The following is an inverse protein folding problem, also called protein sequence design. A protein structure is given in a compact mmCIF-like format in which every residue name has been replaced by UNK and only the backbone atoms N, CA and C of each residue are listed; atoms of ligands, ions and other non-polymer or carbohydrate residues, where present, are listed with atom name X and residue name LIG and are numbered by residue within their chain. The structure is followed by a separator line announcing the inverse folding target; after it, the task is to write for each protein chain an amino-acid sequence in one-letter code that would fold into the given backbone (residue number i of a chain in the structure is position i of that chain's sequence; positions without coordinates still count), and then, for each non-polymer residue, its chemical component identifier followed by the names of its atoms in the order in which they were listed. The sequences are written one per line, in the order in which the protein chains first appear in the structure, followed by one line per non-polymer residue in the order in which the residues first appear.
data_IF_746106671983
#
_entry.id   IF_746106671983
#
_cell.length_a   1.000
_cell.length_b   1.000
_cell.length_c   1.000
_cell.angle_alpha   90.00
_cell.angle_beta   90.00
_cell.angle_gamma   90.00
#
_symmetry.space_group_name_H-M   'P 1'
#
loop_
_entity.id
_entity.type
_entity.pdbx_description
1 polymer ?
#
# COMPACT_ATOMS: atom_id res chain seq x y z
N UNK A 1 -24.30 -40.88 2.34
CA UNK A 1 -23.99 -39.90 3.60
C UNK A 1 -22.65 -39.26 3.52
N UNK A 2 -22.56 -37.89 3.04
CA UNK A 2 -21.46 -37.10 2.47
C UNK A 2 -21.19 -36.92 4.19
N UNK A 3 -19.65 -36.84 4.29
CA UNK A 3 -18.99 -36.35 5.51
C UNK A 3 -18.74 -34.80 5.03
N UNK A 4 -19.47 -33.89 6.24
CA UNK A 4 -19.01 -32.53 5.31
C UNK A 4 -17.72 -32.40 6.21
N UNK A 5 -17.36 -30.79 5.91
CA UNK A 5 -16.13 -30.74 6.34
C UNK A 5 -15.84 -30.83 7.92
N UNK A 6 -14.94 -31.30 8.26
CA UNK A 6 -14.84 -31.27 10.05
C UNK A 6 -13.29 -29.68 10.32
N UNK A 7 -13.95 -29.37 11.08
CA UNK A 7 -13.35 -27.80 11.75
C UNK A 7 -11.36 -27.78 12.04
N UNK A 8 -11.07 -27.68 10.69
CA UNK A 8 -10.00 -27.21 10.75
C UNK A 8 -9.30 -26.46 11.61
N UNK A 9 -9.95 -25.92 12.24
CA UNK A 9 -9.31 -24.76 13.20
C UNK A 9 -8.43 -24.82 14.10
N UNK A 10 -7.81 -25.93 15.01
CA UNK A 10 -6.38 -26.31 15.52
C UNK A 10 -5.61 -26.57 14.74
N UNK A 11 -5.62 -26.92 13.67
CA UNK A 11 -4.31 -27.49 12.55
C UNK A 11 -4.20 -25.62 12.35
N UNK A 12 -5.02 -25.25 11.20
CA UNK A 12 -4.83 -23.50 11.19
C UNK A 12 -4.03 -22.32 12.40
N UNK A 13 -4.41 -22.91 13.57
CA UNK A 13 -3.75 -22.31 14.54
C UNK A 13 -2.17 -23.12 14.63
N UNK A 14 -1.70 -24.23 14.84
CA UNK A 14 -0.64 -24.64 14.54
C UNK A 14 -0.16 -23.91 13.60
N UNK A 15 -0.27 -24.14 12.71
CA UNK A 15 0.41 -23.91 11.21
C UNK A 15 0.68 -21.98 11.36
N UNK A 16 0.03 -21.30 12.05
CA UNK A 16 0.14 -19.85 11.66
C UNK A 16 1.11 -19.57 13.06
N UNK A 17 1.02 -20.38 14.15
CA UNK A 17 2.27 -20.04 15.21
C UNK A 17 3.41 -20.89 14.60
N UNK A 18 3.11 -21.75 14.35
CA UNK A 18 4.91 -22.45 13.06
C UNK A 18 4.97 -21.57 12.29
N UNK A 19 4.14 -21.11 11.28
CA UNK A 19 5.00 -19.93 10.13
C UNK A 19 5.12 -19.05 10.74
N UNK A 20 4.68 -18.50 12.19
CA UNK A 20 5.03 -16.87 12.66
C UNK A 20 6.48 -17.08 13.41
N UNK A 21 7.04 -18.72 13.98
CA UNK A 21 8.00 -19.06 14.78
C UNK A 21 8.98 -19.31 13.35
N UNK A 22 8.80 -20.04 12.16
CA UNK A 22 9.52 -19.86 11.28
C UNK A 22 9.81 -18.87 10.94
N UNK A 23 9.37 -17.84 10.65
CA UNK A 23 8.99 -16.16 10.18
C UNK A 23 10.25 -15.72 11.44
N UNK A 24 10.20 -16.01 12.07
CA UNK A 24 10.91 -15.53 13.59
C UNK A 24 12.10 -15.79 13.47
N UNK A 25 12.45 -17.47 13.13
CA UNK A 25 13.81 -18.07 12.54
C UNK A 25 14.13 -17.33 11.53
N UNK A 26 13.23 -17.28 10.50
CA UNK A 26 13.74 -16.46 9.94
C UNK A 26 13.97 -14.70 9.28
N UNK A 27 13.45 -14.65 10.73
CA UNK A 27 13.77 -13.30 10.42
C UNK A 27 15.47 -12.86 10.20
N UNK A 28 15.79 -13.79 11.18
CA UNK A 28 17.88 -14.20 10.50
C UNK A 28 18.11 -14.57 8.93
N UNK A 29 16.80 -15.67 8.50
CA UNK A 29 17.18 -16.43 7.31
C UNK A 29 16.01 -15.81 6.23
N UNK A 30 15.82 -14.42 6.65
CA UNK A 30 14.97 -13.47 5.60
C UNK A 30 15.83 -12.07 4.98
N UNK A 31 16.29 -12.03 5.75
CA UNK A 31 17.47 -10.93 5.80
C UNK A 31 18.57 -11.97 5.40
N UNK A 32 19.02 -13.15 5.66
CA UNK A 32 20.13 -14.03 5.12
C UNK A 32 19.47 -14.22 3.45
N UNK A 33 18.24 -14.22 3.50
CA UNK A 33 17.88 -14.57 1.92
C UNK A 33 17.41 -13.28 1.19
N UNK A 34 17.05 -12.46 1.81
CA UNK A 34 17.35 -11.11 1.18
C UNK A 34 19.14 -10.77 1.22
N UNK A 35 19.79 -11.31 2.24
CA UNK A 35 20.99 -10.96 1.51
C UNK A 35 21.74 -11.66 0.79
N UNK A 36 21.25 -13.28 0.57
CA UNK A 36 21.99 -14.15 -0.25
C UNK A 36 21.33 -14.07 -1.23
N UNK A 37 19.80 -13.13 -1.72
CA UNK A 37 19.55 -12.79 -2.63
C UNK A 37 19.97 -11.62 -3.42
N UNK A 38 20.41 -10.90 -2.41
CA UNK A 38 21.14 -9.51 -2.86
C UNK A 38 22.75 -10.08 -3.10
N UNK A 39 23.22 -10.64 -2.57
CA UNK A 39 24.62 -11.06 -2.56
C UNK A 39 24.70 -11.83 -4.35
N UNK A 40 23.76 -13.16 -4.67
CA UNK A 40 23.56 -13.40 -5.42
C UNK A 40 23.10 -12.87 -6.62
N UNK A 41 22.24 -11.89 -6.42
CA UNK A 41 22.06 -10.72 -7.43
C UNK A 41 22.94 -10.13 -7.94
N UNK A 42 23.62 -9.62 -7.16
CA UNK A 42 25.19 -8.57 -6.68
C UNK A 42 26.28 -9.37 -7.66
N UNK A 43 26.26 -10.79 -7.51
CA UNK A 43 27.47 -11.65 -8.09
C UNK A 43 26.72 -12.31 -9.51
N UNK A 44 25.54 -12.15 -9.52
CA UNK A 44 25.20 -12.34 -11.20
C UNK A 44 24.91 -11.05 -11.65
N UNK A 45 25.42 -9.67 -11.10
CA UNK A 45 25.07 -8.41 -12.23
C UNK A 45 26.87 -7.97 -12.17
N UNK A 46 27.64 -8.19 -11.54
CA UNK A 46 29.38 -7.93 -11.68
C UNK A 46 29.89 -8.62 -12.70
N UNK A 47 29.28 -9.61 -13.37
CA UNK A 47 29.88 -9.76 -14.92
C UNK A 47 28.76 -9.21 -16.03
N UNK A 48 27.91 -7.82 -15.77
CA UNK A 48 26.90 -7.62 -16.71
C UNK A 48 28.00 -5.94 -16.54
N UNK A 49 27.65 -5.95 -18.59
CA UNK A 49 28.27 -4.32 -18.46
C UNK A 49 27.38 -3.45 -17.20
N UNK A 50 28.25 -2.56 -17.21
CA UNK A 50 27.71 -1.39 -15.88
C UNK A 50 26.04 -0.66 -16.59
N UNK A 51 25.69 -0.84 -17.46
CA UNK A 51 24.48 0.04 -17.99
C UNK A 51 23.02 -1.41 -18.08
N UNK A 52 23.21 -2.27 -18.11
CA UNK A 52 22.48 -3.76 -17.73
C UNK A 52 22.55 -3.85 -16.14
N UNK A 53 23.35 -3.43 -15.41
CA UNK A 53 23.64 -3.87 -14.11
C UNK A 53 22.82 -2.71 -13.58
N UNK A 54 22.50 -1.56 -14.00
CA UNK A 54 21.78 -0.41 -13.43
C UNK A 54 20.18 -1.10 -13.73
N UNK A 55 20.20 -1.33 -15.03
CA UNK A 55 19.04 -1.66 -15.40
C UNK A 55 18.33 -2.71 -14.59
N UNK A 56 19.03 -3.62 -14.25
CA UNK A 56 18.36 -4.95 -13.56
C UNK A 56 18.05 -4.96 -12.13
N UNK A 57 19.57 -4.05 -11.31
CA UNK A 57 18.61 -3.34 -10.26
C UNK A 57 17.42 -2.56 -10.02
N UNK A 58 17.43 -1.37 -10.99
CA UNK A 58 15.93 -1.12 -10.94
C UNK A 58 14.83 -2.23 -10.91
N UNK A 59 14.85 -2.88 -11.91
CA UNK A 59 13.50 -3.94 -12.30
C UNK A 59 13.29 -4.84 -10.58
N UNK A 60 14.57 -5.37 -10.26
CA UNK A 60 14.28 -6.06 -8.64
C UNK A 60 13.88 -4.94 -7.64
N UNK A 61 13.93 -3.76 -7.97
CA UNK A 61 14.11 -3.01 -6.51
C UNK A 61 12.20 -2.41 -7.18
N UNK A 62 11.54 -2.36 -7.87
CA UNK A 62 10.65 -1.82 -8.36
C UNK A 62 9.56 -3.30 -8.28
N UNK A 63 10.05 -4.60 -8.32
CA UNK A 63 9.10 -5.81 -7.84
C UNK A 63 9.02 -6.09 -6.63
N UNK A 64 10.11 -5.53 -5.78
CA UNK A 64 10.16 -5.74 -4.26
C UNK A 64 9.34 -4.55 -4.27
N UNK A 65 9.48 -3.41 -3.97
CA UNK A 65 9.09 -2.10 -3.69
C UNK A 65 6.72 -2.24 -3.72
N UNK A 66 6.60 -3.41 -4.99
CA UNK A 66 5.18 -2.97 -5.23
C UNK A 66 4.82 -4.75 -4.37
N UNK A 67 5.74 -5.75 -4.32
CA UNK A 67 5.33 -6.69 -3.01
C UNK A 67 5.06 -5.97 -1.73
N UNK A 68 6.03 -4.88 -1.18
CA UNK A 68 6.24 -4.31 -0.11
C UNK A 68 4.96 -3.22 0.47
N UNK A 69 5.07 -2.85 -1.14
CA UNK A 69 3.60 -1.67 -0.89
C UNK A 69 2.15 -1.66 -1.07
N UNK A 70 1.87 -3.56 -1.88
CA UNK A 70 0.80 -4.03 -2.01
C UNK A 70 0.31 -4.59 -0.80
N UNK A 71 1.59 -5.06 0.25
CA UNK A 71 1.58 -5.92 1.64
C UNK A 71 1.38 -4.78 2.82
N UNK A 72 1.95 -3.83 2.72
CA UNK A 72 1.95 -2.84 3.68
C UNK A 72 0.78 -1.61 3.33
N UNK A 73 0.41 -0.90 2.31
CA UNK A 73 -0.18 -0.12 2.04
C UNK A 73 -2.01 -0.27 1.85
N UNK A 74 -1.55 -1.97 1.41
CA UNK A 74 -3.25 -2.18 1.02
C UNK A 74 -3.72 -3.32 1.75
N UNK A 75 -2.89 -4.70 1.71
CA UNK A 75 -3.58 -5.59 2.22
C UNK A 75 -3.30 -5.29 3.70
N UNK A 76 -2.12 -4.72 4.87
CA UNK A 76 -2.14 -4.86 6.20
C UNK A 76 -3.31 -3.84 6.45
N UNK A 77 -3.84 -2.88 6.28
CA UNK A 77 -5.32 -2.15 6.74
C UNK A 77 -6.44 -2.77 6.01
N UNK A 78 -6.34 -3.55 5.32
CA UNK A 78 -7.62 -4.32 4.87
C UNK A 78 -7.83 -5.90 5.99
N UNK A 79 -6.86 -6.20 6.63
CA UNK A 79 -6.88 -7.16 7.82
C UNK A 79 -7.44 -6.61 8.97
N UNK A 80 -6.83 -5.25 9.41
CA UNK A 80 -7.44 -4.70 10.27
C UNK A 80 -8.76 -4.92 10.82
N UNK A 81 -9.30 -4.32 9.69
CA UNK A 81 -10.82 -4.62 9.52
C UNK A 81 -11.48 -5.96 9.35
N UNK A 82 -11.19 -7.12 9.46
CA UNK A 82 -10.60 -8.25 8.96
C UNK A 82 -11.24 -8.46 7.89
N UNK A 83 -10.55 -7.79 6.83
CA UNK A 83 -11.20 -8.14 5.31
C UNK A 83 -9.76 -8.82 4.61
N UNK A 84 -9.40 -8.96 3.56
CA UNK A 84 -9.11 -9.26 2.48
C UNK A 84 -8.71 -9.10 1.60
N UNK A 85 -7.82 -8.31 0.64
CA UNK A 85 -7.82 -8.24 -0.78
C UNK A 85 -7.95 -9.90 -1.98
N UNK A 86 -9.14 -9.87 -2.30
CA UNK A 86 -9.35 -11.40 -3.06
C UNK A 86 -8.25 -11.84 -3.79
N UNK A 87 -7.68 -11.24 -4.45
CA UNK A 87 -6.60 -10.73 -5.20
C UNK A 87 -5.15 -10.12 -5.10
N UNK A 88 -3.72 -10.43 -4.24
CA UNK A 88 -2.97 -9.87 -4.05
C UNK A 88 -2.09 -10.07 -5.62
N UNK A 89 -2.51 -10.09 -6.67
CA UNK A 89 -2.07 -9.96 -7.87
C UNK A 89 -0.95 -10.13 -8.40
N UNK A 90 -0.86 -11.40 -7.62
CA UNK A 90 0.88 -12.02 -7.44
C UNK A 90 1.33 -12.41 -8.80
N UNK A 91 0.35 -12.69 -10.14
CA UNK A 91 0.86 -12.76 -11.71
C UNK A 91 1.55 -12.04 -11.84
N UNK A 92 1.39 -10.51 -11.47
CA UNK A 92 1.65 -9.33 -12.36
C UNK A 92 3.33 -9.19 -11.57
N UNK A 93 3.85 -9.63 -9.92
CA UNK A 93 5.03 -9.58 -9.69
C UNK A 93 5.48 -10.95 -10.31
N UNK A 94 5.24 -11.78 -10.10
CA UNK A 94 5.80 -12.76 -10.91
C UNK A 94 6.17 -12.59 -12.29
N UNK A 95 4.91 -11.95 -13.15
CA UNK A 95 5.91 -11.44 -14.61
C UNK A 95 6.56 -10.72 -14.97
N UNK A 96 6.77 -9.34 -13.75
CA UNK A 96 8.01 -8.36 -13.44
C UNK A 96 9.24 -9.36 -13.01
N UNK A 97 9.31 -10.74 -12.33
CA UNK A 97 10.28 -11.19 -11.56
C UNK A 97 10.84 -11.95 -12.84
N UNK A 98 10.04 -12.28 -14.10
CA UNK A 98 10.38 -13.55 -14.90
C UNK A 98 11.04 -12.43 -16.17
N UNK A 99 10.32 -11.29 -16.48
CA UNK A 99 10.96 -10.42 -17.69
C UNK A 99 12.12 -10.40 -16.94
N UNK A 100 12.05 -9.65 -15.97
CA UNK A 100 13.44 -9.20 -15.27
C UNK A 100 15.10 -10.22 -14.95
N UNK A 101 14.44 -11.72 -15.86
CA UNK A 101 15.19 -12.81 -15.43
C UNK A 101 15.44 -13.20 -16.71
N UNK A 102 14.46 -12.72 -17.16
CA UNK A 102 14.93 -13.18 -19.18
C UNK A 102 15.62 -12.40 -19.53
N UNK A 103 15.49 -10.88 -19.79
CA UNK A 103 16.13 -9.74 -20.06
C UNK A 103 17.85 -10.38 -19.77
N UNK A 104 18.36 -11.14 -18.42
CA UNK A 104 19.16 -11.30 -17.68
C UNK A 104 20.32 -12.49 -18.77
N UNK A 105 18.89 -13.15 -19.43
CA UNK A 105 19.69 -14.46 -20.19
C UNK A 105 19.78 -14.49 -21.29
N UNK A 106 19.10 -13.15 -22.25
CA UNK A 106 19.20 -12.73 -23.66
C UNK A 106 20.00 -12.54 -24.14
N UNK A 107 21.08 -12.68 -25.29
CA UNK A 107 22.05 -11.82 -26.20
C UNK A 107 21.24 -10.86 -27.33
N UNK A 108 19.94 -10.66 -27.29
CA UNK A 108 19.72 -9.71 -28.48
C UNK A 108 17.71 -9.56 -27.78
N UNK A 109 17.59 -8.48 -28.19
CA UNK A 109 15.98 -7.78 -27.75
C UNK A 109 14.69 -8.74 -28.72
N UNK A 110 14.87 -9.11 -29.88
CA UNK A 110 14.13 -9.35 -30.26
C UNK A 110 13.51 -11.15 -29.95
N UNK A 111 14.48 -12.07 -29.23
CA UNK A 111 13.70 -13.29 -28.76
C UNK A 111 13.09 -13.29 -27.34
N UNK A 112 12.93 -12.12 -26.84
CA UNK A 112 12.25 -11.99 -25.52
C UNK A 112 10.92 -11.94 -25.54
N UNK A 113 10.14 -11.60 -26.58
CA UNK A 113 8.96 -11.23 -26.01
C UNK A 113 7.84 -12.64 -26.61
N UNK A 114 8.79 -13.65 -27.74
CA UNK A 114 8.33 -14.61 -27.96
C UNK A 114 7.82 -15.94 -27.10
N UNK A 115 8.38 -16.01 -25.88
CA UNK A 115 7.55 -17.27 -24.38
C UNK A 115 6.53 -16.57 -23.72
N UNK A 116 6.23 -17.49 -23.28
CA UNK A 116 4.93 -17.36 -22.48
C UNK A 116 5.33 -16.30 -21.15
N UNK A 117 4.88 -15.46 -20.29
CA UNK A 117 5.38 -14.98 -18.60
C UNK A 117 5.04 -16.43 -18.44
N UNK A 118 5.25 -16.24 -17.03
CA UNK A 118 5.49 -17.23 -16.10
C UNK A 118 3.99 -17.08 -15.72
N UNK A 119 3.13 -16.09 -15.63
CA UNK A 119 2.16 -15.78 -14.74
C UNK A 119 1.11 -16.88 -15.72
N UNK A 120 1.40 -16.76 -16.96
CA UNK A 120 0.29 -17.97 -18.12
C UNK A 120 1.04 -19.31 -18.35
N UNK A 121 1.53 -19.62 -16.99
CA UNK A 121 2.11 -21.06 -16.44
C UNK A 121 1.29 -21.60 -15.48
N UNK A 122 0.33 -20.42 -14.86
CA UNK A 122 -0.41 -20.69 -14.01
C UNK A 122 -1.85 -21.26 -14.35
N UNK A 123 -2.27 -22.86 -14.16
CA UNK A 123 -3.38 -23.29 -14.58
C UNK A 123 -4.56 -22.37 -14.62
N UNK A 124 -4.71 -22.21 -13.14
CA UNK A 124 -5.82 -21.11 -12.95
C UNK A 124 -5.37 -19.89 -12.32
N UNK A 125 -5.12 -18.53 -12.86
CA UNK A 125 -4.10 -17.81 -12.82
C UNK A 125 -5.20 -17.05 -11.26
N UNK A 126 -6.28 -16.95 -11.82
CA UNK A 126 -7.28 -16.27 -10.21
C UNK A 126 -7.57 -17.07 -9.13
N UNK A 127 -7.91 -18.29 -9.37
CA UNK A 127 -7.86 -19.43 -8.34
C UNK A 127 -6.44 -19.41 -7.41
N UNK A 128 -5.25 -18.99 -8.23
CA UNK A 128 -3.86 -19.35 -7.52
C UNK A 128 -3.88 -17.63 -7.01
N UNK A 129 -4.29 -16.69 -6.96
CA UNK A 129 -4.00 -15.28 -6.80
C UNK A 129 -4.71 -15.20 -5.54
N UNK A 130 -5.81 -16.19 -5.58
CA UNK A 130 -6.62 -16.00 -4.61
C UNK A 130 -6.58 -17.21 -3.29
N UNK A 131 -5.48 -17.94 -3.86
CA UNK A 131 -4.72 -18.56 -2.57
C UNK A 131 -3.64 -17.90 -2.06
N UNK A 132 -2.70 -17.23 -2.75
CA UNK A 132 -1.60 -16.44 -2.17
C UNK A 132 -2.17 -14.98 -1.60
N UNK A 133 -3.57 -14.81 -1.98
CA UNK A 133 -4.04 -14.04 -0.90
C UNK A 133 -4.56 -14.19 0.54
N UNK A 134 -4.78 -15.73 0.62
CA UNK A 134 -5.42 -15.96 1.79
C UNK A 134 -4.32 -16.82 2.14
N UNK A 135 -3.06 -16.91 1.62
CA UNK A 135 -1.99 -17.32 2.27
C UNK A 135 -1.36 -16.29 3.13
N UNK A 136 -1.31 -15.16 2.39
CA UNK A 136 -0.93 -13.95 3.13
C UNK A 136 -1.48 -13.58 4.35
N UNK A 137 -2.72 -13.09 4.05
CA UNK A 137 -3.59 -13.14 5.70
C UNK A 137 -3.15 -14.30 6.24
N UNK A 138 -2.75 -15.32 6.15
CA UNK A 138 -2.97 -16.63 7.06
C UNK A 138 -1.74 -15.89 7.73
N UNK A 139 -0.66 -15.24 6.99
CA UNK A 139 0.60 -15.10 7.59
C UNK A 139 0.52 -14.07 8.64
N UNK A 140 0.22 -12.90 7.94
CA UNK A 140 -0.06 -11.52 8.36
C UNK A 140 -0.72 -10.69 8.81
N UNK A 141 -1.97 -11.39 8.50
CA UNK A 141 -3.40 -10.95 9.86
C UNK A 141 -3.44 -11.25 11.01
N UNK A 142 -3.50 -10.27 11.66
CA UNK A 142 -3.75 -10.84 12.68
C UNK A 142 -5.51 -10.91 13.35
N UNK A 143 -5.89 -12.16 14.51
CA UNK A 143 -6.77 -12.72 14.71
C UNK A 143 -7.50 -13.24 13.72
N UNK A 144 -9.05 -13.29 13.49
CA UNK A 144 -9.63 -14.61 12.61
C UNK A 144 -9.57 -14.62 11.73
N UNK A 145 -9.87 -15.46 10.75
CA UNK A 145 -9.40 -15.13 9.50
C UNK A 145 -10.12 -14.43 8.49
N UNK A 146 -9.31 -13.26 7.64
CA UNK A 146 -9.74 -11.95 7.22
C UNK A 146 -11.11 -12.69 6.32
N UNK A 147 -12.65 -11.91 6.01
CA UNK A 147 -13.13 -11.84 4.81
C UNK A 147 -12.97 -11.54 3.21
N UNK A 148 -12.89 -12.36 2.16
CA UNK A 148 -12.40 -11.37 0.88
C UNK A 148 -13.32 -10.41 0.58
N UNK A 149 -12.34 -9.70 -0.03
CA UNK A 149 -13.04 -8.26 -0.85
C UNK A 149 -12.21 -8.05 -1.67
N UNK A 150 -13.28 -7.55 -3.47
CA UNK A 150 -12.82 -7.53 -4.56
C UNK A 150 -11.94 -6.32 -4.52
N UNK A 151 -11.62 -5.73 -5.65
CA UNK A 151 -10.72 -4.64 -5.74
C UNK A 151 -11.58 -3.67 -5.93
N UNK A 152 -12.85 -4.42 -7.21
CA UNK A 152 -13.81 -3.03 -6.95
C UNK A 152 -14.61 -2.48 -6.22
N UNK A 153 -14.24 -2.68 -5.02
CA UNK A 153 -15.72 -3.18 -3.25
C UNK A 153 -14.26 -2.22 -2.68
N UNK A 154 -13.18 -2.74 -2.77
CA UNK A 154 -11.88 -2.59 -1.85
C UNK A 154 -11.54 -0.61 -0.72
N UNK A 155 -11.64 0.38 -2.47
CA UNK A 155 -11.99 1.38 -1.93
C UNK A 155 -13.03 1.84 -0.66
N UNK A 156 -14.50 1.08 -1.00
CA UNK A 156 -15.76 1.42 -0.12
C UNK A 156 -15.52 0.61 1.13
N UNK A 157 -15.09 -0.83 0.87
CA UNK A 157 -14.89 -1.99 2.19
C UNK A 157 -13.87 -1.84 2.81
N UNK A 158 -13.09 -1.17 2.45
CA UNK A 158 -11.89 -1.60 3.08
C UNK A 158 -11.01 0.43 3.26
N UNK A 159 -10.93 0.93 1.86
CA UNK A 159 -10.15 2.64 2.58
C UNK A 159 -11.44 3.72 3.02
N UNK A 160 -12.16 3.99 2.54
CA UNK A 160 -13.37 5.04 3.40
C UNK A 160 -13.15 3.95 4.61
N UNK A 161 -13.54 3.21 5.89
CA UNK A 161 -13.46 2.72 6.66
C UNK A 161 -12.04 2.81 7.36
N UNK A 162 -10.98 2.81 6.72
CA UNK A 162 -9.51 3.15 7.65
C UNK A 162 -9.38 4.59 7.57
N UNK A 163 -9.83 5.06 6.71
CA UNK A 163 -9.87 6.84 6.89
C UNK A 163 -10.43 7.18 7.98
N UNK A 164 -11.84 6.62 7.93
CA UNK A 164 -12.90 7.60 8.69
C UNK A 164 -12.60 6.81 10.09
N UNK A 165 -11.88 5.82 10.24
CA UNK A 165 -11.62 5.72 11.51
C UNK A 165 -10.34 5.93 12.10
N UNK A 166 -9.56 6.19 11.10
CA UNK A 166 -8.25 7.29 11.59
C UNK A 166 -8.85 8.84 11.94
N UNK A 167 -9.62 9.27 11.32
CA UNK A 167 -9.84 10.70 11.35
C UNK A 167 -10.84 10.72 12.86
N UNK A 168 -11.30 9.60 13.15
CA UNK A 168 -12.25 9.42 14.32
C UNK A 168 -11.34 9.57 15.27
N UNK A 169 -10.05 8.56 15.62
CA UNK A 169 -9.30 8.42 16.49
C UNK A 169 -8.73 10.10 17.00
N UNK A 170 -8.49 10.63 15.90
CA UNK A 170 -8.14 12.49 15.77
C UNK A 170 -9.31 13.52 16.39
N UNK A 171 -10.51 13.21 16.30
CA UNK A 171 -11.79 13.90 16.64
C UNK A 171 -11.49 14.97 16.55
N UNK A 172 -11.09 15.67 15.23
CA UNK A 172 -10.63 16.99 15.52
C UNK A 172 -11.32 17.41 14.07
N UNK A 173 -11.84 18.50 13.87
CA UNK A 173 -11.86 19.38 12.72
C UNK A 173 -10.57 19.43 11.79
N UNK A 174 -10.92 19.99 10.38
CA UNK A 174 -9.61 20.08 9.66
C UNK A 174 -8.97 21.59 10.02
N UNK A 175 -9.50 22.74 10.34
CA UNK A 175 -8.80 23.53 11.13
C UNK A 175 -8.46 23.71 12.60
N UNK A 176 -9.09 22.78 13.27
CA UNK A 176 -8.03 22.19 14.64
C UNK A 176 -7.15 21.07 14.04
N UNK A 177 -7.34 20.42 13.02
CA UNK A 177 -5.81 19.62 12.95
C UNK A 177 -4.58 20.54 12.48
N UNK A 178 -4.81 21.82 11.26
CA UNK A 178 -4.13 22.41 10.93
C UNK A 178 -3.54 23.37 12.25
N UNK A 179 -4.61 23.77 13.21
CA UNK A 179 -4.02 24.48 14.43
C UNK A 179 -2.87 23.58 15.07
N UNK A 180 -3.25 22.24 15.33
CA UNK A 180 -2.30 21.19 16.41
C UNK A 180 -0.96 20.82 15.71
N UNK A 181 -0.72 21.19 14.54
CA UNK A 181 0.01 21.08 13.72
C UNK A 181 1.66 22.14 13.81
N UNK A 182 0.65 23.24 13.65
CA UNK A 182 1.37 24.31 13.91
C UNK A 182 2.40 24.86 15.28
N UNK A 183 1.39 23.84 16.24
CA UNK A 183 1.84 23.68 17.49
C UNK A 183 3.05 22.53 18.14
N UNK A 184 3.17 21.70 17.62
CA UNK A 184 4.03 20.18 17.94
C UNK A 184 5.27 20.68 17.05
N UNK A 185 6.28 20.78 17.72
CA UNK A 185 7.72 20.59 16.70
C UNK A 185 8.68 19.68 17.48
N UNK A 186 8.37 18.21 16.77
CA UNK A 186 9.22 17.30 16.31
C UNK A 186 8.94 16.69 15.46
N UNK A 187 10.05 15.96 14.57
CA UNK A 187 9.84 15.31 13.31
C UNK A 187 8.98 14.27 13.54
N UNK A 188 9.13 13.48 14.51
CA UNK A 188 8.08 12.09 14.62
C UNK A 188 6.73 12.00 14.60
N UNK A 189 6.42 13.49 15.84
CA UNK A 189 4.90 13.56 15.49
C UNK A 189 4.18 14.23 14.20
N UNK A 190 5.18 14.60 13.34
CA UNK A 190 5.05 15.08 12.30
C UNK A 190 4.29 14.18 10.97
N UNK A 191 4.66 13.03 11.04
CA UNK A 191 4.58 12.61 10.19
C UNK A 191 3.13 11.13 11.02
N UNK A 192 2.86 11.35 11.90
CA UNK A 192 1.90 10.95 12.49
C UNK A 192 0.60 11.41 12.45
N UNK A 193 1.02 13.17 12.67
CA UNK A 193 -0.24 14.53 12.28
C UNK A 193 -0.02 14.48 10.92
N UNK A 194 0.44 14.21 9.95
CA UNK A 194 0.57 14.29 8.80
C UNK A 194 -0.72 13.37 8.13
N UNK A 195 -0.92 11.64 8.87
CA UNK A 195 -1.50 11.29 8.15
C UNK A 195 -2.89 11.16 9.04
N UNK A 196 -3.08 11.98 10.18
CA UNK A 196 -4.28 12.06 10.56
C UNK A 196 -4.88 13.50 9.83
N UNK A 197 -4.18 14.01 9.50
CA UNK A 197 -4.35 15.45 8.55
C UNK A 197 -5.28 14.71 7.16
N UNK A 198 -4.36 14.01 6.59
CA UNK A 198 -4.64 13.08 5.55
C UNK A 198 -6.00 12.29 5.61
N UNK A 199 -6.59 12.06 6.44
CA UNK A 199 -7.75 11.06 7.04
C UNK A 199 -9.08 11.75 7.26
N UNK A 200 -8.12 12.87 7.82
CA UNK A 200 -9.56 13.84 8.19
C UNK A 200 -10.18 14.87 7.00
N UNK A 201 -8.81 14.97 6.08
CA UNK A 201 -8.94 15.87 4.62
C UNK A 201 -9.90 15.17 3.60
N UNK A 202 -9.46 13.68 3.75
CA UNK A 202 -9.77 13.04 3.06
C UNK A 202 -11.68 12.44 3.20
N UNK A 203 -12.28 12.58 3.98
CA UNK A 203 -13.37 12.28 4.91
C UNK A 203 -14.08 13.57 5.06
N UNK A 204 -13.68 14.36 4.55
CA UNK A 204 -14.14 15.86 4.64
C UNK A 204 -14.56 16.16 3.32
N UNK A 205 -13.65 15.59 2.11
CA UNK A 205 -13.63 15.71 1.03
C UNK A 205 -14.86 14.81 0.13
N UNK A 206 -14.85 13.09 1.40
CA UNK A 206 -15.95 12.58 0.52
C UNK A 206 -17.05 12.75 1.04
N UNK A 207 -17.00 13.40 2.27
CA UNK A 207 -18.35 13.95 2.53
C UNK A 207 -19.44 15.44 1.78
N UNK A 208 -18.32 16.16 1.16
CA UNK A 208 -18.85 16.58 -0.78
C UNK A 208 -19.94 15.83 -1.13
N UNK A 209 -19.32 14.74 -1.35
CA UNK A 209 -20.12 13.72 -2.49
C UNK A 209 -19.49 14.18 -3.92
N UNK A 210 -18.46 14.74 -3.98
CA UNK A 210 -17.30 15.04 -4.99
C UNK A 210 -16.17 14.50 -5.72
N UNK A 211 -15.74 14.02 -4.38
CA UNK A 211 -14.48 13.08 -3.91
C UNK A 211 -14.85 11.32 -3.47
N UNK A 212 -14.07 10.68 -4.63
CA UNK A 212 -14.59 9.39 -3.81
C UNK A 212 -12.74 8.73 -3.60
N UNK A 213 -12.97 7.34 -2.65
CA UNK A 213 -11.53 6.98 -2.37
C UNK A 213 -11.48 5.57 -3.80
N UNK A 214 -10.28 6.06 -3.98
CA UNK A 214 -9.83 4.90 -5.17
C UNK A 214 -8.56 4.34 -4.45
N UNK A 215 -8.00 3.58 -5.40
CA UNK A 215 -6.77 2.62 -5.02
C UNK A 215 -5.79 3.01 -6.37
N UNK A 216 -4.48 3.99 -5.85
CA UNK A 216 -3.51 3.74 -6.67
C UNK A 216 -2.72 3.37 -6.89
N UNK A 217 -2.19 2.18 -6.95
CA UNK A 217 -1.16 0.85 -7.33
C UNK A 217 0.32 1.16 -6.59
N UNK A 218 1.01 2.73 -6.57
CA UNK A 218 2.22 3.47 -6.04
C UNK A 218 2.02 3.93 -5.60
N UNK A 219 0.68 4.36 -5.07
CA UNK A 219 0.71 5.37 -3.85
C UNK A 219 -0.29 4.89 -2.66
N UNK A 220 -0.70 4.01 -3.32
CA UNK A 220 -1.90 2.93 -2.34
C UNK A 220 -3.26 4.58 -2.64
N UNK A 221 -4.00 4.14 -1.02
CA UNK A 221 -5.21 4.90 -1.08
C UNK A 221 -5.29 6.17 -1.40
N UNK A 222 -5.65 6.67 -2.46
CA UNK A 222 -5.99 8.20 -2.85
C UNK A 222 -7.72 8.76 -3.37
N UNK A 223 -7.90 9.98 -2.87
CA UNK A 223 -8.44 10.70 -3.51
C UNK A 223 -8.94 10.73 -5.16
N UNK A 224 -10.29 10.53 -5.52
CA UNK A 224 -10.28 10.86 -6.76
C UNK A 224 -11.35 11.84 -7.22
N UNK A 225 -11.35 12.65 -8.12
CA UNK A 225 -12.51 13.55 -8.92
C UNK A 225 -13.32 12.38 -9.42
N UNK A 226 -14.72 13.24 -10.20
CA UNK A 226 -15.53 12.95 -10.69
C UNK A 226 -15.07 12.03 -12.16
N UNK A 227 -14.07 12.80 -12.58
CA UNK A 227 -13.27 12.39 -13.72
C UNK A 227 -12.24 10.77 -13.47
N UNK A 228 -12.25 10.92 -12.20
CA UNK A 228 -11.55 9.49 -11.83
C UNK A 228 -9.79 10.02 -11.60
N UNK A 229 -9.72 11.72 -11.92
CA UNK A 229 -8.27 11.96 -11.90
C UNK A 229 -8.01 12.05 -10.21
N UNK A 230 -6.49 11.84 -9.82
CA UNK A 230 -6.23 11.80 -8.34
C UNK A 230 -5.96 12.57 -7.60
N UNK A 231 -6.04 13.14 -6.32
CA UNK A 231 -5.69 14.22 -5.87
C UNK A 231 -4.33 14.07 -5.63
N UNK A 232 -3.29 14.94 -5.68
CA UNK A 232 -1.98 14.99 -5.01
C UNK A 232 -2.07 15.28 -3.92
N UNK A 233 -2.95 15.38 -2.86
CA UNK A 233 -3.42 15.31 -1.14
C UNK A 233 -2.03 14.83 -0.29
N UNK A 234 -1.21 14.03 -0.78
CA UNK A 234 0.43 13.93 -0.24
C UNK A 234 0.88 14.99 -0.26
N UNK A 235 1.46 15.83 -1.49
CA UNK A 235 2.11 16.79 -1.01
C UNK A 235 1.49 18.23 -0.59
N UNK A 236 -0.22 18.34 -0.88
CA UNK A 236 -0.53 19.20 0.08
C UNK A 236 -0.50 19.14 1.14
N UNK A 237 -0.91 18.09 2.08
CA UNK A 237 -0.26 18.01 2.99
C UNK A 237 0.80 17.92 3.46
N UNK A 238 1.94 17.58 2.84
CA UNK A 238 3.54 17.67 3.42
C UNK A 238 4.00 19.00 3.45
N UNK A 239 3.15 20.07 2.54
CA UNK A 239 3.25 21.27 2.40
C UNK A 239 2.45 21.93 3.79
N UNK A 240 1.89 21.84 4.34
CA UNK A 240 0.94 22.17 5.54
C UNK A 240 1.81 21.78 6.32
N UNK A 241 2.37 20.63 6.35
CA UNK A 241 2.90 19.88 7.86
C UNK A 241 4.08 20.20 8.11
N UNK A 242 5.08 20.05 6.67
CA UNK A 242 6.49 20.07 6.91
C UNK A 242 7.12 21.66 6.67
N UNK A 243 6.30 22.64 5.74
CA UNK A 243 7.07 23.86 5.34
C UNK A 243 5.95 24.78 6.17
N UNK A 244 5.17 24.66 7.03
CA UNK A 244 4.00 25.07 7.65
C UNK A 244 2.76 26.40 6.58
N UNK A 245 2.90 25.89 5.37
CA UNK A 245 2.12 26.76 4.08
C UNK A 245 1.05 25.98 3.77
N UNK A 246 -0.22 25.70 4.92
CA UNK A 246 -1.45 25.48 4.08
C UNK A 246 -2.27 26.20 3.04
N UNK A 247 -1.78 27.14 2.73
CA UNK A 247 -2.12 27.98 1.18
C UNK A 247 -2.99 26.73 0.45
N UNK A 248 -1.86 26.57 -0.06
CA UNK A 248 -2.48 25.19 -0.99
C UNK A 248 -3.41 24.40 -0.43
N UNK A 249 -3.48 24.02 0.59
CA UNK A 249 -4.41 23.09 0.89
C UNK A 249 -5.79 23.84 1.22
N UNK A 250 -5.72 24.67 1.92
CA UNK A 250 -6.95 25.23 1.51
C UNK A 250 -7.67 26.25 0.70
N UNK A 251 -7.07 26.61 -0.57
CA UNK A 251 -7.79 27.10 -1.44
C UNK A 251 -8.16 25.36 -2.28
N UNK A 252 -7.59 24.64 -2.32
CA UNK A 252 -8.02 23.32 -2.90
C UNK A 252 -9.58 22.87 -1.97
N UNK A 253 -9.39 22.98 -0.63
CA UNK A 253 -10.32 22.45 0.41
C UNK A 253 -11.75 23.89 0.17
N UNK A 254 -11.78 24.88 -0.48
CA UNK A 254 -12.60 25.88 -0.92
C UNK A 254 -13.22 25.39 -1.73
N UNK A 255 -11.90 24.86 -3.25
CA UNK A 255 -12.44 25.16 -4.07
C UNK A 255 -13.30 23.66 -4.41
N UNK A 256 -13.16 22.73 -3.20
CA UNK A 256 -14.20 21.60 -3.11
C UNK A 256 -15.57 22.08 -2.35
N UNK A 257 -15.65 22.91 -1.87
CA UNK A 257 -17.02 23.14 -1.11
C UNK A 257 -16.43 23.36 0.57
N UNK A 258 -15.81 23.07 0.73
CA UNK A 258 -15.61 22.50 2.33
C UNK A 258 -14.56 24.04 2.69
N UNK A 259 -15.45 24.83 4.14
CA UNK A 259 -14.65 25.80 4.18
C UNK A 259 -13.96 26.05 5.18
N UNK A 260 -12.46 26.60 5.12
CA UNK A 260 -11.25 26.29 5.87
C UNK A 260 -11.45 28.11 6.21
N UNK A 261 -11.61 28.34 7.74
CA UNK A 261 -11.29 29.82 8.56
C UNK A 261 -10.14 30.28 8.16
N UNK A 262 -9.75 31.49 8.00
CA UNK A 262 -8.67 32.07 7.09
C UNK A 262 -7.63 32.07 8.66
N UNK A 263 -6.51 31.82 7.97
CA UNK A 263 -5.27 31.49 9.45
C UNK A 263 -4.88 33.21 10.57
N UNK A 264 -5.45 32.81 11.14
CA UNK A 264 -4.94 33.57 12.90
C UNK A 264 -3.59 33.70 12.91
N UNK A 265 -2.88 34.92 12.26
CA UNK A 265 -1.64 35.06 12.34
C UNK A 265 -0.87 34.96 13.73
N UNK A 266 0.02 34.03 14.42
CA UNK A 266 0.30 34.21 15.71
C UNK A 266 0.09 35.60 16.34
N UNK A 267 0.34 36.70 15.99
CA UNK A 267 -0.13 37.91 16.46
C UNK A 267 -1.65 38.39 16.77
N UNK A 268 -2.83 37.53 16.20
CA UNK A 268 -4.31 38.07 16.03
C UNK A 268 -4.73 38.68 15.14
N UNK A 269 -4.23 39.16 14.00
CA UNK A 269 -4.45 39.86 12.76
C UNK A 269 -5.19 39.07 12.20
N UNK A 270 -6.31 39.29 11.80
CA UNK A 270 -6.73 37.99 10.17
C UNK A 270 -5.82 39.17 8.86
N UNK A 271 -6.14 38.25 8.05
CA UNK A 271 -5.49 39.10 6.91
C UNK A 271 -6.40 39.60 5.79
#
# INVERSE_FOLDING_TARGET
RSLGPVPLRPARRVSRAFARQLLGLCVGHAELMEREIAVGAAALAIPLEPELRATAHEQVGLAYAGWDRLLTRLAAPAWTLGRQPDALMAGVVCALTELSRRDRLADAFGARLAERPASDLLADPVVMDAEVSRLAAGIFADGPTPEPVAWADYPEAVIEPVWRARARAFAASVDHALAVLRREGRADDHREAADHLFAVVACAALDTGRMRPAVDWLDGPVLVDARGEAVDLATLITRAVDEGNDTPLRTWLAKIGIPTREPVHPDGSAA
#
